data_IF_245051749702
#
_entry.id   IF_245051749702
#
_cell.length_a   1.000
_cell.length_b   1.000
_cell.length_c   1.000
_cell.angle_alpha   90.00
_cell.angle_beta   90.00
_cell.angle_gamma   90.00
#
_symmetry.space_group_name_H-M   'P 1'
#
loop_
_entity.id
_entity.type
_entity.pdbx_description
1 polymer ?
#
# COMPACT_ATOMS: atom_id res chain seq x y z
N UNK A 1 -27.90 -37.82 15.12
CA UNK A 1 -26.91 -37.05 13.69
C UNK A 1 -25.59 -37.52 13.43
N UNK A 2 -26.19 -37.75 12.02
CA UNK A 2 -25.69 -38.96 11.32
C UNK A 2 -24.44 -37.24 10.35
N UNK A 3 -23.14 -38.53 10.65
CA UNK A 3 -21.86 -37.46 9.99
C UNK A 3 -21.56 -38.02 8.41
N UNK A 4 -22.27 -36.91 7.76
CA UNK A 4 -22.18 -36.37 6.45
C UNK A 4 -20.40 -36.61 6.00
N UNK A 5 -19.85 -37.93 5.58
CA UNK A 5 -18.33 -38.40 5.35
C UNK A 5 -18.57 -37.57 3.87
N UNK A 6 -17.23 -36.80 3.78
CA UNK A 6 -16.86 -36.15 2.04
C UNK A 6 -15.98 -36.89 1.73
N UNK A 7 -16.22 -37.72 0.59
CA UNK A 7 -15.11 -38.51 -1.00
C UNK A 7 -15.17 -37.86 -1.46
N UNK A 8 -13.79 -37.07 -1.85
CA UNK A 8 -13.98 -36.81 -3.40
C UNK A 8 -13.44 -37.51 -3.86
N UNK A 9 -14.11 -38.28 -4.91
CA UNK A 9 -14.22 -38.42 -6.21
C UNK A 9 -15.31 -39.04 -7.14
N UNK A 10 -15.21 -38.40 -8.50
CA UNK A 10 -15.59 -38.58 -9.54
C UNK A 10 -17.06 -37.93 -9.36
N UNK A 11 -17.04 -37.00 -10.80
CA UNK A 11 -17.61 -36.51 -11.42
C UNK A 11 -19.16 -36.57 -11.71
N UNK A 12 -19.89 -36.73 -9.95
CA UNK A 12 -21.33 -37.10 -10.37
C UNK A 12 -21.61 -35.80 -9.40
N UNK A 13 -22.90 -35.77 -10.19
CA UNK A 13 -24.14 -34.55 -9.41
C UNK A 13 -24.42 -34.62 -7.67
N UNK A 14 -24.61 -34.29 -7.19
CA UNK A 14 -24.42 -33.88 -5.98
C UNK A 14 -26.61 -33.85 -6.35
N UNK A 15 -26.78 -34.40 -5.12
CA UNK A 15 -28.45 -34.35 -4.87
C UNK A 15 -29.13 -34.33 -4.01
N UNK A 16 -29.95 -33.15 -3.28
CA UNK A 16 -30.80 -33.23 -1.99
C UNK A 16 -31.22 -34.22 -1.15
N UNK A 17 -31.56 -34.77 -0.40
CA UNK A 17 -32.84 -35.36 0.33
C UNK A 17 -33.71 -35.55 -0.54
N UNK A 18 -34.58 -34.69 -1.46
CA UNK A 18 -35.33 -35.15 -2.61
C UNK A 18 -35.80 -35.11 -3.65
N UNK A 19 -33.95 -35.72 -3.93
CA UNK A 19 -33.51 -36.12 -5.57
C UNK A 19 -33.67 -34.55 -6.35
N UNK A 20 -33.67 -33.20 -5.77
CA UNK A 20 -33.04 -32.30 -6.60
C UNK A 20 -31.67 -32.22 -6.72
N UNK A 21 -31.10 -31.85 -8.48
CA UNK A 21 -29.80 -31.48 -8.26
C UNK A 21 -29.96 -30.34 -7.42
N UNK A 22 -27.99 -30.51 -6.70
CA UNK A 22 -27.93 -29.41 -5.96
C UNK A 22 -27.16 -28.61 -6.89
N UNK A 23 -27.51 -27.17 -7.08
CA UNK A 23 -26.27 -26.62 -8.28
C UNK A 23 -25.69 -25.84 -7.44
N UNK A 24 -23.98 -27.03 -7.83
CA UNK A 24 -22.62 -26.31 -7.02
C UNK A 24 -22.10 -25.25 -7.84
N UNK A 25 -22.80 -24.07 -7.52
CA UNK A 25 -22.56 -22.84 -7.63
C UNK A 25 -20.73 -22.88 -7.12
N UNK A 26 -19.92 -22.40 -8.01
CA UNK A 26 -18.55 -22.26 -7.93
C UNK A 26 -18.47 -20.84 -6.36
N UNK A 27 -18.28 -21.13 -5.58
CA UNK A 27 -17.82 -20.55 -4.49
C UNK A 27 -16.57 -20.35 -4.82
N UNK A 28 -16.04 -19.11 -5.32
CA UNK A 28 -14.52 -19.23 -5.66
C UNK A 28 -13.58 -19.17 -4.60
N UNK A 29 -13.91 -19.61 -3.56
CA UNK A 29 -12.67 -19.98 -2.51
C UNK A 29 -11.74 -20.66 -2.62
N UNK A 30 -10.77 -20.16 -3.86
CA UNK A 30 -9.25 -20.68 -4.08
C UNK A 30 -8.75 -19.25 -3.82
N UNK A 31 -7.93 -19.13 -3.11
CA UNK A 31 -6.88 -17.99 -3.31
C UNK A 31 -5.72 -18.00 -4.31
N UNK A 32 -5.79 -17.45 -4.78
CA UNK A 32 -4.34 -17.32 -6.53
C UNK A 32 -3.73 -16.32 -5.51
N UNK A 33 -2.59 -16.15 -5.00
CA UNK A 33 -1.40 -15.56 -4.86
C UNK A 33 -0.19 -16.03 -4.64
N UNK A 34 0.61 -15.30 -5.10
CA UNK A 34 2.40 -15.69 -4.96
C UNK A 34 2.28 -15.73 -3.33
N UNK A 35 3.41 -16.25 -2.99
CA UNK A 35 3.91 -16.60 -2.01
C UNK A 35 4.55 -15.69 -1.39
N UNK A 36 5.77 -15.52 -1.98
CA UNK A 36 7.03 -14.82 -1.89
C UNK A 36 7.85 -13.95 -3.48
N UNK A 37 8.28 -13.18 -3.50
CA UNK A 37 8.54 -12.36 -4.80
C UNK A 37 9.59 -13.56 -4.62
N UNK A 38 9.91 -12.94 -6.20
CA UNK A 38 10.72 -13.68 -6.83
C UNK A 38 12.41 -13.32 -6.70
N UNK A 39 12.79 -12.47 -5.93
CA UNK A 39 13.96 -11.80 -5.28
C UNK A 39 14.14 -12.32 -3.91
N UNK A 40 15.70 -13.48 -4.32
CA UNK A 40 16.20 -13.61 -3.04
C UNK A 40 16.92 -12.85 -2.27
N UNK A 41 16.53 -12.45 -1.04
CA UNK A 41 16.98 -11.58 0.36
C UNK A 41 19.09 -12.18 0.56
N UNK A 42 19.59 -11.79 0.70
CA UNK A 42 21.12 -12.58 1.90
C UNK A 42 20.61 -11.38 2.75
N UNK A 43 21.01 -12.93 3.86
CA UNK A 43 20.96 -12.39 5.38
C UNK A 43 22.31 -12.00 5.91
N UNK A 44 22.79 -11.34 6.18
CA UNK A 44 23.97 -10.49 6.49
C UNK A 44 24.05 -10.80 8.24
N UNK A 45 25.03 -10.69 9.04
CA UNK A 45 25.55 -10.67 10.28
C UNK A 45 26.28 -9.65 10.55
N UNK A 46 25.35 -8.61 11.08
CA UNK A 46 26.14 -7.23 11.12
C UNK A 46 27.28 -6.78 12.08
N UNK A 47 28.46 -6.21 11.65
CA UNK A 47 29.51 -6.32 12.45
C UNK A 47 29.26 -4.87 12.82
N UNK A 48 29.49 -4.75 14.15
CA UNK A 48 29.87 -3.51 14.97
C UNK A 48 31.03 -2.56 14.24
N UNK A 49 30.61 -1.14 13.94
CA UNK A 49 31.51 0.01 13.45
C UNK A 49 31.64 1.08 14.22
N UNK A 50 33.10 1.31 14.27
CA UNK A 50 33.15 2.79 14.58
C UNK A 50 32.58 3.90 13.79
N UNK A 51 32.52 5.37 14.71
CA UNK A 51 31.82 6.35 14.00
C UNK A 51 32.73 6.62 12.55
N UNK A 52 33.74 6.67 12.48
CA UNK A 52 34.46 6.59 10.69
C UNK A 52 33.90 5.30 10.17
N UNK A 53 33.36 4.74 10.23
CA UNK A 53 32.48 3.09 9.17
C UNK A 53 33.18 2.24 9.32
N UNK A 54 34.77 2.04 10.07
CA UNK A 54 35.35 0.74 9.79
C UNK A 54 34.63 -0.23 11.15
N UNK A 55 34.86 -1.40 10.70
CA UNK A 55 34.24 -2.59 11.67
C UNK A 55 35.14 -2.55 12.70
N UNK A 56 34.51 -3.37 13.60
CA UNK A 56 35.49 -3.11 15.04
C UNK A 56 35.80 -4.65 15.05
N UNK A 57 36.84 -4.87 15.84
CA UNK A 57 37.45 -6.48 16.22
C UNK A 57 37.64 -6.49 17.74
N UNK A 58 37.20 -7.64 18.53
CA UNK A 58 37.61 -8.30 19.86
C UNK A 58 38.75 -8.47 20.57
N UNK A 59 38.96 -8.00 21.19
CA UNK A 59 40.32 -8.59 21.79
C UNK A 59 41.14 -10.29 21.46
N UNK A 60 40.50 -11.22 20.75
CA UNK A 60 40.74 -12.13 19.96
C UNK A 60 41.34 -12.05 18.23
N UNK A 61 40.86 -10.41 17.94
CA UNK A 61 41.42 -10.02 16.44
C UNK A 61 40.33 -10.50 15.56
N UNK A 62 38.75 -10.97 15.79
CA UNK A 62 37.85 -11.23 15.29
C UNK A 62 36.62 -10.84 15.50
N UNK A 63 36.34 -9.97 14.19
CA UNK A 63 34.77 -9.12 13.96
C UNK A 63 33.78 -9.34 14.96
N UNK A 64 33.57 -7.91 16.03
CA UNK A 64 32.53 -8.06 16.31
C UNK A 64 31.23 -7.73 15.64
N UNK A 65 30.31 -8.16 16.41
CA UNK A 65 29.14 -8.43 15.81
C UNK A 65 27.93 -7.83 16.77
N UNK A 66 27.18 -6.85 15.75
CA UNK A 66 25.69 -6.45 16.57
C UNK A 66 24.76 -7.16 17.58
N UNK A 67 24.25 -7.29 18.41
CA UNK A 67 23.75 -8.10 19.69
C UNK A 67 21.78 -7.70 19.15
N UNK A 68 20.91 -8.86 19.88
CA UNK A 68 19.83 -8.69 19.74
C UNK A 68 19.33 -8.53 18.60
N UNK A 69 18.21 -7.69 18.14
CA UNK A 69 17.56 -7.90 16.84
C UNK A 69 18.12 -6.89 15.86
N UNK A 70 19.12 -6.26 15.98
CA UNK A 70 19.86 -5.54 14.80
C UNK A 70 21.62 -6.70 14.68
N UNK A 71 21.57 -7.73 15.21
CA UNK A 71 22.73 -8.77 15.01
C UNK A 71 22.34 -9.47 13.37
N UNK A 72 21.30 -9.05 12.36
CA UNK A 72 21.16 -9.49 11.39
C UNK A 72 20.44 -8.96 10.37
N UNK A 73 20.94 -7.89 9.32
CA UNK A 73 19.87 -7.20 8.07
C UNK A 73 20.09 -8.01 6.73
N UNK A 74 19.00 -7.50 6.55
CA UNK A 74 18.45 -8.41 4.88
C UNK A 74 18.85 -7.26 3.84
N UNK A 75 19.35 -8.21 3.15
CA UNK A 75 20.08 -6.59 2.08
C UNK A 75 19.53 -7.75 0.28
N UNK A 76 19.25 -6.84 0.01
CA UNK A 76 19.14 -7.22 -1.63
C UNK A 76 20.27 -6.70 -2.58
N UNK A 77 20.21 -7.00 -3.99
CA UNK A 77 21.08 -5.91 -4.81
C UNK A 77 20.48 -5.30 -5.76
N UNK A 78 20.41 -3.91 -6.00
CA UNK A 78 19.85 -3.11 -7.13
C UNK A 78 21.04 -2.44 -8.26
N UNK A 79 20.26 -2.31 -9.44
CA UNK A 79 21.33 -1.08 -9.83
C UNK A 79 21.37 0.26 -8.96
N UNK A 80 22.95 0.57 -9.66
CA UNK A 80 22.83 2.09 -8.65
C UNK A 80 21.60 3.25 -9.44
N UNK A 81 21.31 3.11 -10.45
CA UNK A 81 20.11 3.77 -10.54
C UNK A 81 19.36 3.96 -9.36
N UNK A 82 18.64 2.86 -9.39
CA UNK A 82 17.73 2.75 -8.16
C UNK A 82 17.58 2.95 -7.02
N UNK A 83 19.29 2.94 -6.92
CA UNK A 83 19.63 3.45 -5.54
C UNK A 83 19.91 4.76 -4.84
N UNK A 84 20.13 6.13 -6.13
CA UNK A 84 20.40 7.48 -6.00
C UNK A 84 19.57 8.00 -4.96
N UNK A 85 18.56 7.43 -4.90
CA UNK A 85 17.39 8.36 -3.96
C UNK A 85 17.38 7.75 -2.38
N UNK A 86 17.94 6.48 -1.96
CA UNK A 86 18.15 5.77 -0.72
C UNK A 86 19.67 5.28 -0.25
N UNK A 87 20.75 6.47 -0.82
CA UNK A 87 21.94 6.13 -0.80
C UNK A 87 22.25 5.74 0.88
N UNK A 88 21.24 5.93 1.42
CA UNK A 88 21.48 5.73 3.17
C UNK A 88 21.33 4.44 3.57
N UNK A 89 20.74 3.35 2.78
CA UNK A 89 20.35 1.94 2.83
C UNK A 89 21.51 1.41 2.42
N UNK A 90 22.82 1.58 1.72
CA UNK A 90 23.45 0.78 0.90
C UNK A 90 24.71 0.52 2.51
N UNK A 91 24.84 -1.17 2.11
CA UNK A 91 25.37 -1.47 3.65
C UNK A 91 26.64 -1.23 3.91
N UNK A 92 27.68 -0.90 2.59
CA UNK A 92 29.04 -1.14 2.57
C UNK A 92 29.17 0.40 2.77
N UNK A 93 29.77 1.20 4.01
CA UNK A 93 30.32 2.26 4.30
C UNK A 93 31.19 3.12 3.01
N UNK A 94 32.29 1.91 3.01
CA UNK A 94 33.22 2.94 1.88
C UNK A 94 32.21 2.86 0.16
N UNK A 95 31.74 2.22 -0.01
CA UNK A 95 30.58 2.19 -1.47
C UNK A 95 29.78 3.66 -0.76
N UNK A 96 29.24 3.44 -0.18
CA UNK A 96 28.12 4.33 0.24
C UNK A 96 28.71 6.37 0.22
N UNK A 97 30.03 6.39 0.83
CA UNK A 97 30.76 7.43 0.38
C UNK A 97 30.81 7.81 -0.97
N UNK A 98 31.35 6.61 -1.84
CA UNK A 98 31.73 6.79 -2.97
C UNK A 98 30.16 7.28 -4.27
N UNK A 99 29.52 6.73 -3.48
CA UNK A 99 28.14 7.15 -5.06
C UNK A 99 27.68 8.51 -4.07
N UNK A 100 28.06 8.81 -3.01
CA UNK A 100 27.33 10.22 -2.58
C UNK A 100 28.36 11.46 -3.29
N UNK A 101 29.29 10.72 -3.07
CA UNK A 101 30.74 12.21 -3.64
C UNK A 101 30.65 12.25 -5.15
N UNK A 102 30.05 11.02 -6.06
CA UNK A 102 29.81 10.91 -7.50
C UNK A 102 28.64 10.70 -8.01
N UNK A 103 27.32 11.46 -7.01
CA UNK A 103 26.32 11.20 -7.89
C UNK A 103 25.44 11.78 -8.74
N UNK A 104 26.23 12.96 -8.90
CA UNK A 104 25.36 13.58 -9.93
C UNK A 104 26.82 13.53 -11.55
N UNK A 105 27.62 12.33 -11.34
CA UNK A 105 28.47 11.98 -12.41
C UNK A 105 27.10 10.65 -13.27
N UNK A 106 27.66 10.90 -14.47
CA UNK A 106 26.96 9.77 -15.14
C UNK A 106 27.54 8.40 -15.16
N UNK A 107 28.64 8.02 -14.66
CA UNK A 107 28.68 6.86 -14.49
C UNK A 107 29.32 6.89 -13.07
N UNK A 108 29.16 6.10 -11.93
CA UNK A 108 30.10 6.10 -10.46
C UNK A 108 30.98 4.82 -10.72
N UNK A 109 31.89 5.24 -10.41
CA UNK A 109 33.18 4.37 -10.60
C UNK A 109 34.01 3.95 -9.01
N UNK A 110 33.85 2.41 -8.91
CA UNK A 110 35.08 2.61 -7.52
C UNK A 110 36.66 3.17 -7.75
N UNK A 111 37.18 3.21 -6.23
CA UNK A 111 38.75 3.88 -6.54
C UNK A 111 39.78 2.94 -7.39
N UNK A 112 39.12 1.50 -8.28
CA UNK A 112 40.14 1.08 -9.22
C UNK A 112 39.43 2.03 -10.67
N UNK A 113 38.39 2.32 -10.79
CA UNK A 113 38.03 3.05 -11.80
C UNK A 113 37.48 2.17 -12.68
N UNK A 114 36.74 1.19 -12.10
CA UNK A 114 35.42 0.28 -12.42
C UNK A 114 33.85 0.60 -12.02
N UNK A 115 33.35 0.34 -13.30
CA UNK A 115 31.93 0.87 -13.60
C UNK A 115 31.00 0.25 -12.02
N UNK A 116 30.67 0.75 -11.09
CA UNK A 116 29.91 0.09 -10.11
C UNK A 116 28.43 -0.04 -11.05
N UNK A 117 28.06 -0.88 -11.21
CA UNK A 117 26.24 -1.02 -11.71
C UNK A 117 25.40 -1.56 -10.96
N UNK A 118 25.87 -2.14 -9.66
CA UNK A 118 24.66 -2.72 -8.62
C UNK A 118 25.70 -2.48 -6.92
N UNK A 119 24.70 -2.71 -6.28
CA UNK A 119 24.76 -2.33 -4.75
C UNK A 119 23.84 -2.81 -4.17
N UNK A 120 24.82 -3.51 -2.99
CA UNK A 120 23.72 -4.01 -1.81
C UNK A 120 23.19 -2.97 -0.77
N UNK A 121 21.90 -2.88 -0.67
CA UNK A 121 21.17 -2.01 -0.52
C UNK A 121 20.29 -3.14 1.15
N UNK A 122 19.79 -2.47 2.42
CA UNK A 122 19.03 -2.78 3.37
C UNK A 122 17.40 -3.20 2.92
N UNK A 123 17.14 -3.55 3.29
CA UNK A 123 15.76 -4.17 3.33
C UNK A 123 15.11 -4.44 4.90
N UNK A 124 13.94 -4.47 4.99
CA UNK A 124 13.23 -4.02 6.14
C UNK A 124 12.33 -5.44 6.75
N UNK A 125 12.35 -6.49 5.69
CA UNK A 125 12.30 -7.83 6.16
C UNK A 125 12.60 -9.13 4.91
N UNK A 126 13.06 -10.22 5.47
CA UNK A 126 13.18 -11.36 4.52
C UNK A 126 13.03 -12.80 5.63
N UNK A 127 11.75 -13.24 4.86
CA UNK A 127 11.22 -14.65 5.44
C UNK A 127 11.85 -16.19 4.77
N UNK A 128 11.55 -16.67 5.61
CA UNK A 128 12.92 -18.32 4.99
C UNK A 128 11.60 -18.91 4.06
N UNK A 129 12.00 -19.13 2.66
CA UNK A 129 11.55 -19.67 2.05
C UNK A 129 11.60 -21.21 2.02
N UNK A 130 12.76 -21.74 2.21
CA UNK A 130 13.48 -23.15 2.35
C UNK A 130 14.77 -23.39 2.48
N UNK A 131 14.98 -24.47 3.15
CA UNK A 131 16.78 -25.22 3.31
C UNK A 131 17.15 -25.53 2.38
N UNK A 132 18.49 -24.73 2.14
CA UNK A 132 19.33 -25.49 1.33
C UNK A 132 20.03 -26.92 1.42
N UNK A 133 20.11 -27.29 0.34
CA UNK A 133 20.17 -28.63 0.15
C UNK A 133 21.79 -29.17 0.00
N UNK A 134 22.21 -28.42 -1.19
CA UNK A 134 23.45 -28.98 -1.63
C UNK A 134 24.72 -28.44 -1.56
N UNK A 135 24.69 -27.25 -1.03
CA UNK A 135 25.75 -26.11 -0.22
C UNK A 135 25.13 -25.75 0.91
N UNK A 136 26.05 -26.20 2.38
CA UNK A 136 25.59 -26.16 3.80
C UNK A 136 26.79 -25.56 4.47
N UNK A 137 26.94 -24.39 4.84
CA UNK A 137 27.56 -23.81 5.30
C UNK A 137 27.02 -24.06 7.17
N UNK A 138 28.51 -23.52 7.66
CA UNK A 138 28.90 -23.94 9.22
C UNK A 138 27.74 -23.03 10.10
N UNK A 139 27.47 -21.97 9.36
CA UNK A 139 26.43 -20.81 9.80
C UNK A 139 25.19 -21.80 9.72
N UNK A 140 24.52 -21.76 9.93
CA UNK A 140 23.01 -22.34 10.19
C UNK A 140 21.87 -20.91 9.33
N UNK A 141 22.26 -19.70 9.12
CA UNK A 141 21.60 -18.49 8.50
C UNK A 141 21.79 -18.41 7.24
N UNK A 142 22.88 -18.84 6.78
CA UNK A 142 23.12 -19.38 5.40
C UNK A 142 22.64 -20.34 4.67
N UNK A 143 22.24 -21.22 5.64
CA UNK A 143 21.54 -22.49 4.87
C UNK A 143 20.09 -22.59 4.45
N UNK A 144 19.62 -21.20 4.72
CA UNK A 144 18.26 -20.71 4.19
C UNK A 144 18.22 -20.24 3.00
N UNK A 145 17.35 -20.21 2.36
CA UNK A 145 17.10 -18.88 1.37
C UNK A 145 16.06 -17.84 1.63
N UNK A 146 16.32 -16.49 1.81
CA UNK A 146 14.92 -15.69 2.41
C UNK A 146 14.19 -14.99 1.36
N UNK A 147 13.34 -14.75 1.09
CA UNK A 147 12.43 -13.39 0.30
C UNK A 147 11.58 -12.67 0.74
N UNK A 148 11.16 -11.29 0.71
CA UNK A 148 10.27 -10.49 1.14
C UNK A 148 8.93 -11.33 0.77
N UNK A 149 8.06 -11.22 1.51
CA UNK A 149 7.06 -11.22 1.20
C UNK A 149 6.06 -11.10 -0.15
N UNK A 150 5.18 -11.54 -0.94
CA UNK A 150 4.52 -10.82 -2.11
C UNK A 150 3.22 -10.28 -1.73
N UNK A 151 2.28 -11.24 -1.93
CA UNK A 151 0.97 -10.81 -1.82
C UNK A 151 0.65 -11.03 -0.60
N UNK A 152 -0.21 -9.83 -0.20
CA UNK A 152 -1.52 -9.93 0.97
C UNK A 152 -2.68 -9.96 0.99
N UNK A 153 -3.32 -11.13 0.75
CA UNK A 153 -4.40 -11.20 0.24
C UNK A 153 -5.78 -10.85 1.55
N UNK A 154 -5.66 -10.61 2.52
CA UNK A 154 -6.12 -10.19 4.01
C UNK A 154 -5.57 -9.50 4.80
N UNK A 155 -6.88 -9.17 5.32
CA UNK A 155 -6.10 -8.98 7.11
C UNK A 155 -7.06 -8.83 7.97
N UNK A 156 -6.92 -9.13 9.13
CA UNK A 156 -7.55 -9.30 10.30
C UNK A 156 -7.68 -8.09 10.84
N UNK A 157 -8.58 -7.73 10.92
CA UNK A 157 -9.28 -6.32 11.99
C UNK A 157 -9.34 -6.99 13.34
N UNK A 158 -8.62 -6.45 14.18
CA UNK A 158 -8.94 -6.84 15.63
C UNK A 158 -9.96 -5.47 16.68
N UNK A 159 -10.60 -5.92 17.29
CA UNK A 159 -11.51 -4.84 17.82
C UNK A 159 -11.88 -4.88 19.72
N UNK A 160 -11.41 -4.00 20.99
CA UNK A 160 -12.02 -4.53 21.89
C UNK A 160 -12.40 -2.82 22.64
N UNK A 161 -12.74 -2.65 23.38
CA UNK A 161 -13.66 -1.87 23.87
C UNK A 161 -12.37 -1.73 25.12
N UNK A 162 -11.94 -0.79 26.10
CA UNK A 162 -10.69 -1.05 26.87
C UNK A 162 -10.52 0.58 27.35
N UNK A 163 -11.39 0.61 28.94
CA UNK A 163 -11.62 1.95 29.50
C UNK A 163 -12.23 2.90 29.02
N UNK A 164 -13.48 2.31 28.41
CA UNK A 164 -14.32 3.24 27.58
C UNK A 164 -14.38 3.42 26.43
N UNK A 165 -13.19 3.20 25.53
CA UNK A 165 -12.14 3.49 24.70
C UNK A 165 -12.52 2.12 23.58
N UNK A 166 -12.60 2.48 22.07
CA UNK A 166 -12.45 1.58 21.47
C UNK A 166 -11.44 1.13 20.83
N UNK A 167 -10.78 0.28 21.30
CA UNK A 167 -8.96 0.44 20.69
C UNK A 167 -9.73 -0.97 19.10
N UNK A 168 -8.69 -0.21 18.42
CA UNK A 168 -9.02 -1.21 16.95
C UNK A 168 -7.29 -1.92 16.53
N UNK A 169 -6.95 -3.03 15.87
CA UNK A 169 -5.33 -3.21 15.59
C UNK A 169 -6.16 -3.74 13.86
N UNK A 170 -4.73 -3.88 13.43
CA UNK A 170 -5.01 -4.51 11.81
C UNK A 170 -3.73 -5.28 12.01
N UNK A 171 -3.62 -6.22 11.31
CA UNK A 171 -2.64 -7.97 10.94
C UNK A 171 -2.87 -7.59 9.44
N UNK A 172 -1.99 -7.11 8.45
CA UNK A 172 -2.22 -7.88 7.62
C UNK A 172 -1.90 -9.40 7.53
N UNK A 173 -2.50 -10.38 6.20
CA UNK A 173 -2.14 -11.54 6.56
C UNK A 173 -1.26 -11.99 5.18
N UNK A 174 0.18 -12.41 5.56
CA UNK A 174 0.30 -12.39 3.95
C UNK A 174 0.35 -13.82 3.63
N UNK A 175 -0.03 -14.28 2.16
CA UNK A 175 -0.02 -15.52 1.16
C UNK A 175 0.84 -16.78 2.14
N UNK A 176 1.55 -16.60 2.26
CA UNK A 176 3.08 -17.34 2.84
C UNK A 176 2.48 -17.65 4.87
N UNK A 177 1.58 -17.15 5.49
CA UNK A 177 0.98 -17.35 6.66
C UNK A 177 -0.17 -18.37 6.23
N UNK A 178 -0.77 -18.10 5.47
CA UNK A 178 -2.41 -18.89 5.04
C UNK A 178 -1.84 -19.87 4.46
N UNK A 179 -1.56 -20.17 3.78
CA UNK A 179 -0.67 -21.31 2.98
C UNK A 179 0.22 -22.04 4.17
N UNK A 180 0.85 -21.61 5.28
CA UNK A 180 1.44 -22.33 6.33
C UNK A 180 0.70 -22.85 7.13
N UNK A 181 -0.55 -21.74 7.62
CA UNK A 181 -2.11 -22.27 8.54
C UNK A 181 -2.48 -23.76 7.72
N UNK A 182 -2.73 -23.39 6.53
CA UNK A 182 -3.28 -24.41 5.65
C UNK A 182 -2.55 -25.76 5.45
N UNK A 183 -1.72 -25.90 5.41
CA UNK A 183 -0.36 -26.95 5.12
C UNK A 183 -1.15 -27.61 6.56
N UNK A 184 -0.49 -26.68 7.87
CA UNK A 184 -0.82 -27.83 9.17
C UNK A 184 -2.58 -28.02 9.40
N UNK A 185 -3.35 -27.42 9.29
CA UNK A 185 -4.54 -27.62 9.46
C UNK A 185 -5.44 -28.39 8.71
N UNK A 186 -5.36 -28.44 7.25
CA UNK A 186 -6.08 -28.64 6.12
C UNK A 186 -7.48 -27.28 5.88
N UNK A 187 -7.70 -26.58 6.64
CA UNK A 187 -8.22 -25.62 6.60
C UNK A 187 -7.50 -24.35 6.92
N UNK A 188 -8.28 -22.84 6.55
CA UNK A 188 -7.99 -21.61 7.57
C UNK A 188 -9.42 -21.77 8.04
N UNK A 189 -9.00 -21.17 9.48
CA UNK A 189 -10.40 -20.65 10.31
C UNK A 189 -9.18 -19.88 11.26
N UNK A 190 -10.18 -18.79 11.06
CA UNK A 190 -9.48 -17.45 11.59
C UNK A 190 -9.40 -17.36 12.85
N UNK A 191 -10.02 -17.87 14.13
CA UNK A 191 -9.91 -17.90 15.37
C UNK A 191 -8.74 -18.96 15.15
N UNK A 192 -8.58 -20.06 15.15
CA UNK A 192 -7.21 -21.11 15.28
C UNK A 192 -5.92 -20.06 14.88
N UNK A 193 -6.04 -19.06 13.67
CA UNK A 193 -5.24 -18.67 13.45
C UNK A 193 -4.78 -17.54 14.35
N UNK A 194 -5.68 -16.79 15.07
CA UNK A 194 -5.29 -15.86 16.08
C UNK A 194 -4.82 -16.55 17.02
N UNK A 195 -5.10 -17.33 17.94
CA UNK A 195 -4.62 -18.22 18.80
C UNK A 195 -3.43 -18.86 18.49
N UNK A 196 -2.82 -18.81 17.61
CA UNK A 196 -1.69 -19.14 17.27
C UNK A 196 -0.32 -18.54 16.58
N UNK A 197 -1.14 -17.35 15.99
CA UNK A 197 -0.19 -16.06 16.43
C UNK A 197 -0.20 -14.82 16.83
N UNK A 198 -1.21 -14.92 17.43
CA UNK A 198 -1.79 -13.28 18.70
C UNK A 198 -2.23 -13.54 19.63
N UNK A 199 -1.86 -15.10 20.08
CA UNK A 199 -2.29 -15.17 21.57
C UNK A 199 -2.96 -14.28 22.14
N UNK A 200 -2.46 -13.29 22.45
CA UNK A 200 -3.07 -11.81 23.16
C UNK A 200 -4.05 -11.13 23.06
N UNK A 201 -4.74 -11.41 21.86
CA UNK A 201 -5.89 -10.76 21.25
C UNK A 201 -6.89 -11.91 20.99
N UNK A 202 -6.87 -13.24 21.85
CA UNK A 202 -7.89 -14.32 21.72
C UNK A 202 -9.27 -13.64 21.93
N UNK A 203 -9.39 -12.52 22.50
CA UNK A 203 -10.67 -12.24 23.79
C UNK A 203 -11.16 -11.11 23.13
N UNK A 204 -10.36 -10.79 21.79
CA UNK A 204 -10.86 -9.33 20.84
C UNK A 204 -11.52 -9.96 19.94
N UNK A 205 -12.62 -9.41 19.58
CA UNK A 205 -13.66 -9.69 18.50
C UNK A 205 -13.12 -9.44 16.84
N UNK A 206 -13.26 -9.92 16.02
CA UNK A 206 -12.33 -10.08 15.17
C UNK A 206 -13.19 -10.01 13.58
N UNK A 207 -12.69 -9.34 12.62
CA UNK A 207 -13.17 -8.77 11.02
C UNK A 207 -11.84 -9.48 10.22
N UNK A 208 -12.50 -10.61 9.20
CA UNK A 208 -11.66 -11.08 8.02
C UNK A 208 -11.69 -10.03 6.98
N UNK A 209 -10.80 -9.09 6.69
CA UNK A 209 -10.49 -8.50 5.42
C UNK A 209 -9.92 -9.12 4.43
N UNK A 210 -10.64 -8.99 3.18
CA UNK A 210 -10.15 -9.39 2.11
C UNK A 210 -9.66 -8.44 0.29
N UNK A 211 -8.58 -8.35 0.14
CA UNK A 211 -8.76 -7.78 -1.33
C UNK A 211 -9.54 -7.68 -2.16
N UNK A 212 -10.49 -6.97 -2.77
CA UNK A 212 -11.64 -6.77 -3.54
C UNK A 212 -12.61 -6.75 -2.57
N UNK A 213 -12.97 -6.66 -1.69
CA UNK A 213 -14.29 -6.38 -0.66
C UNK A 213 -14.65 -5.19 -0.97
N UNK A 214 -15.97 -5.06 -0.93
CA UNK A 214 -16.44 -4.02 -1.02
C UNK A 214 -16.75 -3.03 0.99
N UNK A 215 -16.68 -2.18 0.68
CA UNK A 215 -17.31 -0.92 1.77
C UNK A 215 -17.47 -0.13 1.47
N UNK A 216 -18.39 0.33 2.50
CA UNK A 216 -18.78 2.04 2.52
C UNK A 216 -18.07 2.81 3.78
N UNK A 217 -17.66 3.96 3.33
CA UNK A 217 -16.82 4.89 4.08
C UNK A 217 -17.31 5.75 4.75
N UNK A 218 -17.06 5.78 5.83
CA UNK A 218 -18.49 6.99 6.93
C UNK A 218 -16.85 7.78 7.48
N UNK A 219 -17.06 9.67 7.28
CA UNK A 219 -16.48 9.96 7.92
C UNK A 219 -16.12 10.29 9.33
N UNK A 220 -17.11 10.35 10.03
CA UNK A 220 -18.06 9.91 11.68
C UNK A 220 -18.87 9.48 11.43
N UNK A 221 -19.43 8.71 12.67
CA UNK A 221 -20.83 7.75 13.24
C UNK A 221 -21.73 8.21 12.67
N UNK A 222 -22.17 9.59 12.76
CA UNK A 222 -23.37 9.91 12.58
C UNK A 222 -23.84 9.98 11.08
N UNK A 223 -22.68 10.03 10.57
CA UNK A 223 -23.34 9.59 8.97
C UNK A 223 -23.58 7.84 8.63
N UNK A 224 -24.09 7.47 9.53
CA UNK A 224 -24.50 6.02 10.00
C UNK A 224 -26.16 5.79 9.31
N UNK A 225 -26.39 6.97 9.40
CA UNK A 225 -28.12 7.45 9.41
C UNK A 225 -28.44 7.40 7.65
N UNK A 226 -26.97 7.70 7.17
CA UNK A 226 -27.29 8.40 5.57
C UNK A 226 -26.93 6.67 4.90
N UNK A 227 -26.92 5.62 5.78
CA UNK A 227 -26.50 4.17 4.89
C UNK A 227 -27.87 3.87 4.04
N UNK A 228 -28.74 4.32 3.93
CA UNK A 228 -30.13 4.49 3.00
C UNK A 228 -30.19 5.25 1.99
N UNK A 229 -29.79 6.25 1.84
CA UNK A 229 -29.54 7.21 0.80
C UNK A 229 -28.62 6.54 -0.15
N UNK A 230 -29.59 6.49 -1.57
CA UNK A 230 -28.84 6.10 -2.57
C UNK A 230 -27.58 6.95 -3.39
N UNK A 231 -27.76 8.03 -3.17
CA UNK A 231 -26.78 9.32 -3.38
C UNK A 231 -25.41 8.92 -2.96
N UNK A 232 -25.38 8.62 -1.47
CA UNK A 232 -24.58 8.54 -0.51
C UNK A 232 -24.10 7.13 -0.62
N UNK A 233 -24.82 5.78 -0.90
CA UNK A 233 -24.12 4.74 -1.22
C UNK A 233 -23.04 4.71 -2.12
N UNK A 234 -23.66 5.62 -3.42
CA UNK A 234 -22.91 5.88 -4.81
C UNK A 234 -21.89 6.46 -4.55
N UNK A 235 -21.91 7.57 -3.54
CA UNK A 235 -20.30 8.36 -3.35
C UNK A 235 -19.59 7.66 -2.70
N UNK A 236 -20.00 6.64 -1.45
CA UNK A 236 -19.22 6.32 -0.14
C UNK A 236 -19.01 4.91 -0.44
N UNK A 237 -19.01 3.54 -1.53
CA UNK A 237 -18.82 2.55 -1.78
C UNK A 237 -17.25 2.56 -1.96
N UNK A 238 -16.48 1.88 -1.72
CA UNK A 238 -15.04 1.50 -2.21
C UNK A 238 -14.78 0.03 -2.14
N UNK A 239 -13.53 -0.20 -2.79
CA UNK A 239 -13.19 -1.75 -2.90
C UNK A 239 -11.49 -1.32 -2.11
N UNK A 240 -10.73 -2.28 -1.27
CA UNK A 240 -10.21 -2.58 -0.74
C UNK A 240 -9.41 -2.95 -2.47
N UNK A 241 -8.36 -2.34 -1.91
CA UNK A 241 -6.96 -2.48 -3.48
C UNK A 241 -5.56 -3.07 -2.51
N UNK A 242 -5.26 -3.11 -1.34
CA UNK A 242 -3.94 -3.25 -0.95
C UNK A 242 -4.26 -3.15 0.65
N UNK A 243 -3.14 -4.21 1.69
CA UNK A 243 -3.08 -4.43 2.97
C UNK A 243 -1.61 -3.47 2.94
N UNK A 244 -1.68 -2.56 3.98
CA UNK A 244 -0.28 -2.34 4.69
C UNK A 244 -0.36 -2.29 6.15
N UNK A 245 0.78 -2.30 6.93
CA UNK A 245 0.77 -2.15 8.50
C UNK A 245 -0.31 -0.73 8.98
N UNK A 246 -1.32 -1.62 9.84
CA UNK A 246 -2.10 -0.91 10.29
C UNK A 246 -2.78 0.23 9.21
N UNK A 247 -2.52 0.30 7.54
CA UNK A 247 -3.50 0.83 6.36
C UNK A 247 -3.70 0.28 5.73
N UNK A 248 -5.14 0.64 5.31
CA UNK A 248 -6.12 -0.01 4.26
C UNK A 248 -6.30 1.04 3.11
N UNK A 249 -5.65 0.31 1.63
CA UNK A 249 -6.25 1.29 0.79
C UNK A 249 -7.19 0.64 -0.31
N UNK A 250 -7.83 1.89 -0.23
CA UNK A 250 -9.55 1.75 -0.84
C UNK A 250 -9.06 2.38 -2.19
N UNK A 251 -9.88 1.99 -3.18
CA UNK A 251 -10.64 2.98 -4.44
C UNK A 251 -11.59 2.25 -4.46
N UNK A 252 -11.97 4.11 -5.07
CA UNK A 252 -13.79 4.13 -5.55
C UNK A 252 -14.20 3.06 -6.30
N UNK A 253 -15.41 2.34 -6.41
CA UNK A 253 -16.15 2.00 -6.37
C UNK A 253 -15.71 2.02 -8.53
N UNK A 254 -16.08 2.88 -8.99
CA UNK A 254 -16.41 3.42 -10.57
C UNK A 254 -15.09 3.65 -10.75
N UNK A 255 -13.92 4.18 -9.85
CA UNK A 255 -12.67 4.45 -10.63
C UNK A 255 -12.08 3.46 -11.76
N UNK A 256 -12.25 2.86 -12.55
CA UNK A 256 -11.70 2.16 -14.11
C UNK A 256 -10.04 3.03 -14.05
N UNK A 257 -9.90 4.59 -13.79
CA UNK A 257 -8.69 4.82 -14.32
C UNK A 257 -7.35 3.89 -13.52
N UNK A 258 -6.00 4.45 -14.04
CA UNK A 258 -5.12 4.10 -13.86
C UNK A 258 -4.50 5.15 -13.07
N UNK A 259 -3.21 4.36 -11.61
CA UNK A 259 -3.44 5.19 -10.61
C UNK A 259 -2.22 6.27 -10.75
N UNK A 260 -1.29 6.27 -11.88
CA UNK A 260 -0.96 7.37 -12.57
C UNK A 260 -1.45 8.07 -13.75
N UNK A 261 -2.75 7.89 -14.05
CA UNK A 261 -3.51 8.68 -15.18
C UNK A 261 -4.47 9.82 -13.61
N UNK A 262 -4.81 8.97 -12.80
CA UNK A 262 -5.41 9.94 -11.48
C UNK A 262 -4.84 11.53 -11.80
N UNK A 263 -3.39 11.23 -11.08
CA UNK A 263 -3.21 12.55 -10.76
C UNK A 263 -3.00 13.73 -12.27
N UNK A 264 -3.11 13.06 -13.18
CA UNK A 264 -3.54 14.15 -14.39
C UNK A 264 -4.82 14.54 -14.89
N UNK A 265 -5.86 13.42 -14.00
CA UNK A 265 -7.66 13.98 -13.71
C UNK A 265 -7.52 15.05 -12.77
N UNK A 266 -6.60 14.68 -11.77
CA UNK A 266 -6.81 15.30 -10.87
C UNK A 266 -6.82 17.13 -11.24
N UNK A 267 -5.20 17.15 -11.76
CA UNK A 267 -4.99 18.51 -12.53
C UNK A 267 -5.51 19.11 -13.48
N UNK A 268 -6.24 18.38 -14.33
CA UNK A 268 -7.19 18.62 -15.10
C UNK A 268 -8.84 19.09 -14.71
N UNK A 269 -9.00 18.70 -13.40
CA UNK A 269 -10.03 18.80 -13.04
C UNK A 269 -10.33 20.45 -11.90
N UNK A 270 -9.22 20.36 -11.31
CA UNK A 270 -8.65 22.46 -10.75
C UNK A 270 -8.38 22.87 -12.60
N UNK A 271 -8.34 22.64 -13.03
CA UNK A 271 -7.70 23.65 -14.29
C UNK A 271 -9.40 24.53 -14.65
N UNK A 272 -9.85 22.97 -15.04
CA UNK A 272 -11.59 23.22 -15.39
C UNK A 272 -12.06 24.39 -14.04
N UNK A 273 -12.09 24.60 -13.41
CA UNK A 273 -12.45 25.08 -12.06
C UNK A 273 -12.42 26.50 -12.27
N UNK A 274 -10.64 26.29 -12.42
CA UNK A 274 -10.06 27.78 -12.44
C UNK A 274 -10.62 28.70 -13.59
N UNK A 275 -10.43 27.67 -15.20
CA UNK A 275 -10.98 28.19 -16.22
C UNK A 275 -12.14 28.94 -16.36
N UNK A 276 -12.90 28.71 -15.59
CA UNK A 276 -14.63 29.14 -15.05
C UNK A 276 -14.55 30.80 -15.01
N UNK A 277 -13.19 30.86 -13.94
CA UNK A 277 -12.77 32.58 -13.50
C UNK A 277 -12.17 33.13 -14.46
N UNK A 278 -11.37 32.36 -15.18
CA UNK A 278 -10.68 33.09 -16.28
C UNK A 278 -11.15 33.49 -17.00
N UNK A 279 -12.07 32.61 -17.93
CA UNK A 279 -13.25 33.23 -18.69
C UNK A 279 -14.32 34.42 -18.12
N UNK A 280 -14.47 34.27 -16.91
CA UNK A 280 -14.94 35.31 -16.02
C UNK A 280 -14.35 36.96 -16.20
N UNK A 281 -13.42 36.61 -16.09
CA UNK A 281 -12.55 38.15 -15.77
C UNK A 281 -11.79 38.38 -16.95
N UNK A 282 -11.81 37.62 -18.44
CA UNK A 282 -11.55 37.83 -19.35
C UNK A 282 -9.70 37.02 -19.73
N UNK A 283 -9.36 36.56 -19.06
CA UNK A 283 -7.54 36.56 -18.85
C UNK A 283 -7.40 35.83 -19.94
N UNK A 284 -6.19 35.88 -20.66
CA UNK A 284 -5.73 34.98 -21.47
C UNK A 284 -5.37 34.03 -21.52
N UNK A 285 -5.29 32.91 -22.13
CA UNK A 285 -5.62 31.56 -21.87
C UNK A 285 -3.72 31.24 -22.08
N UNK A 286 -3.61 30.27 -20.93
CA UNK A 286 -1.92 29.67 -20.75
C UNK A 286 -1.72 28.88 -22.00
N UNK A 287 -0.44 29.41 -23.03
CA UNK A 287 -0.06 28.80 -23.51
C UNK A 287 1.89 28.21 -23.56
N UNK A 288 2.22 27.79 -24.38
CA UNK A 288 3.79 27.81 -24.25
C UNK A 288 4.60 29.07 -24.77
N UNK A 289 5.44 28.85 -23.54
CA UNK A 289 6.51 30.11 -23.93
C UNK A 289 7.36 29.66 -25.09
N UNK A 290 7.30 30.44 -26.11
CA UNK A 290 8.22 29.87 -27.29
C UNK A 290 9.81 30.61 -27.34
N UNK A 291 10.03 31.43 -26.59
CA UNK A 291 11.19 32.19 -26.23
C UNK A 291 11.60 30.74 -25.40
N UNK A 292 11.49 30.53 -25.00
CA UNK A 292 12.44 29.36 -23.90
C UNK A 292 12.86 28.51 -25.25
N UNK A 293 14.33 28.43 -25.52
CA UNK A 293 14.85 27.40 -26.45
C UNK A 293 14.94 25.90 -26.26
N UNK A 294 15.26 25.33 -24.89
CA UNK A 294 14.95 23.81 -24.48
C UNK A 294 13.59 23.90 -24.21
N UNK A 295 13.25 23.03 -25.08
CA UNK A 295 11.73 22.24 -24.92
C UNK A 295 11.37 21.23 -23.64
N UNK A 296 12.41 20.88 -23.04
CA UNK A 296 12.21 20.54 -21.39
C UNK A 296 11.89 21.56 -20.39
N UNK A 297 12.47 22.55 -20.09
CA UNK A 297 12.04 24.06 -19.55
C UNK A 297 10.98 24.08 -19.98
N UNK A 298 10.58 24.60 -21.37
CA UNK A 298 9.54 25.09 -21.64
C UNK A 298 8.43 24.55 -21.45
N UNK A 299 8.27 23.11 -21.56
CA UNK A 299 7.29 22.15 -20.87
C UNK A 299 6.84 22.27 -19.55
N UNK A 300 7.85 22.27 -18.90
CA UNK A 300 7.75 22.33 -17.02
C UNK A 300 6.74 23.75 -17.02
N UNK A 301 7.48 24.89 -17.67
CA UNK A 301 7.21 25.95 -17.01
C UNK A 301 5.62 26.13 -17.50
N UNK A 302 5.29 25.58 -19.00
CA UNK A 302 3.78 25.29 -19.39
C UNK A 302 3.11 24.68 -18.07
N UNK A 303 3.53 23.60 -17.92
CA UNK A 303 2.72 22.43 -16.21
C UNK A 303 2.84 23.17 -15.42
N UNK A 304 3.79 24.03 -14.69
CA UNK A 304 4.24 24.61 -13.38
C UNK A 304 2.84 25.66 -13.55
N UNK A 305 3.15 26.61 -14.39
CA UNK A 305 1.80 27.74 -15.47
C UNK A 305 0.60 27.51 -14.74
N UNK A 306 0.32 26.18 -15.77
CA UNK A 306 -1.16 25.47 -15.56
C UNK A 306 -1.61 24.93 -15.05
N UNK A 307 -0.89 23.93 -13.91
CA UNK A 307 -1.49 23.06 -12.99
C UNK A 307 -0.63 23.13 -11.93
N UNK A 308 -0.17 24.00 -11.50
CA UNK A 308 0.50 24.36 -10.01
C UNK A 308 -0.38 24.88 -9.35
N UNK A 309 -0.81 24.79 -8.13
CA UNK A 309 -2.03 24.96 -7.49
C UNK A 309 -1.83 25.19 -5.89
N UNK A 310 -0.40 25.00 -5.61
CA UNK A 310 0.73 25.08 -4.18
C UNK A 310 0.28 25.88 -3.50
N UNK A 311 0.55 27.23 -3.69
CA UNK A 311 0.40 28.85 -3.14
C UNK A 311 -0.05 29.54 -4.02
N UNK A 312 -0.40 31.15 -3.26
CA UNK A 312 -0.77 31.82 -3.74
C UNK A 312 -0.68 32.62 -4.54
N UNK A 313 0.90 32.36 -4.80
CA UNK A 313 2.09 32.71 -5.47
C UNK A 313 2.45 32.10 -6.77
N UNK A 314 1.61 30.81 -7.06
CA UNK A 314 1.56 30.73 -8.49
C UNK A 314 0.59 31.12 -9.41
N UNK A 315 1.68 30.64 -10.42
CA UNK A 315 1.01 31.94 -12.07
C UNK A 315 -0.82 31.81 -11.69
N UNK A 316 -1.77 31.19 -11.75
CA UNK A 316 -3.34 30.61 -11.68
C UNK A 316 -3.37 31.57 -10.76
N UNK A 317 -3.16 31.37 -9.66
CA UNK A 317 -3.56 32.34 -8.11
C UNK A 317 -3.19 33.94 -8.53
N UNK A 318 -1.94 34.06 -8.76
CA UNK A 318 -1.46 35.25 -8.70
C UNK A 318 -2.08 36.14 -9.87
N UNK A 319 -2.45 35.97 -11.20
CA UNK A 319 -3.42 36.39 -12.24
C UNK A 319 -5.03 36.95 -11.23
N UNK A 320 -5.66 35.61 -10.75
CA UNK A 320 -6.52 36.19 -9.87
C UNK A 320 -7.00 37.14 -9.04
N UNK A 321 -5.93 37.33 -8.26
CA UNK A 321 -5.90 38.55 -6.81
C UNK A 321 -6.21 39.75 -7.63
N UNK A 322 -5.86 40.41 -8.43
CA UNK A 322 -5.99 41.46 -8.77
C UNK A 322 -7.93 41.93 -9.09
N UNK A 323 -8.44 40.66 -9.39
CA UNK A 323 -9.90 40.93 -9.72
C UNK A 323 -10.42 39.83 -8.34
N UNK A 324 -10.55 39.50 -7.85
CA UNK A 324 -11.22 38.99 -6.84
C UNK A 324 -10.67 39.23 -5.34
N UNK A 325 -9.73 39.26 -5.20
CA UNK A 325 -9.05 39.99 -3.81
C UNK A 325 -8.39 38.58 -3.31
N UNK A 326 -6.97 38.71 -2.33
CA UNK A 326 -6.79 37.61 -1.82
C UNK A 326 -7.37 36.56 -1.23
N UNK A 327 -8.49 36.66 -0.21
CA UNK A 327 -9.33 36.38 0.44
C UNK A 327 -9.97 35.11 -0.18
N UNK A 328 -10.93 36.27 -1.36
CA UNK A 328 -11.34 35.10 -2.46
C UNK A 328 -10.68 33.88 -2.83
N UNK A 329 -9.79 34.43 -3.63
CA UNK A 329 -8.50 33.41 -3.70
C UNK A 329 -8.28 32.29 -2.80
N UNK A 330 -8.12 32.29 -2.05
CA UNK A 330 -7.52 31.79 -1.14
C UNK A 330 -8.71 30.31 -0.62
N UNK A 331 -10.54 31.26 -0.88
CA UNK A 331 -11.77 30.15 -0.20
C UNK A 331 -11.19 29.40 -1.58
N UNK A 332 -11.23 29.87 -2.77
CA UNK A 332 -11.17 29.04 -3.99
C UNK A 332 -9.84 27.88 -3.90
N UNK A 333 -8.63 28.33 -3.57
CA UNK A 333 -7.34 27.62 -3.47
C UNK A 333 -7.84 26.41 -1.88
N UNK A 334 -8.61 26.88 -1.43
CA UNK A 334 -9.24 25.49 -0.40
C UNK A 334 -10.03 24.76 -0.69
N UNK A 335 -11.57 24.99 -1.29
CA UNK A 335 -12.00 24.04 -2.58
C UNK A 335 -11.11 23.43 -3.62
N UNK A 336 -10.29 23.70 -4.56
CA UNK A 336 -9.32 23.10 -5.02
C UNK A 336 -8.37 22.13 -4.62
N UNK A 337 -7.73 22.16 -2.82
CA UNK A 337 -7.16 21.34 -2.44
C UNK A 337 -8.08 20.11 -2.38
N UNK A 338 -9.34 19.94 -1.49
CA UNK A 338 -9.94 19.06 -1.39
C UNK A 338 -10.15 18.07 -2.48
N UNK A 339 -9.47 18.22 -4.26
CA UNK A 339 -9.07 17.55 -5.19
C UNK A 339 -7.83 17.17 -5.00
N UNK A 340 -7.78 16.08 -4.63
CA UNK A 340 -6.10 14.95 -4.57
C UNK A 340 -6.26 13.84 -5.11
N UNK A 341 -5.40 13.33 -5.46
CA UNK A 341 -5.38 11.80 -5.81
C UNK A 341 -5.60 10.49 -4.77
N UNK A 342 -5.20 11.49 -3.63
CA UNK A 342 -5.26 10.01 -2.08
C UNK A 342 -5.27 11.06 -1.59
N UNK A 343 -6.25 10.94 -0.29
CA UNK A 343 -6.77 11.69 0.98
C UNK A 343 -6.72 9.91 1.98
N UNK A 344 -6.51 10.43 3.13
CA UNK A 344 -6.77 9.82 4.48
C UNK A 344 -8.29 9.89 5.04
N UNK A 345 -9.32 10.22 4.04
CA UNK A 345 -10.45 10.78 4.49
C UNK A 345 -11.33 11.22 3.38
N UNK A 346 -12.88 10.98 2.90
CA UNK A 346 -13.59 11.33 1.96
C UNK A 346 -13.40 13.18 2.34
N UNK A 347 -13.10 13.99 1.13
CA UNK A 347 -12.69 15.68 1.04
C UNK A 347 -13.79 15.86 0.43
N UNK A 348 -14.45 15.35 -0.73
CA UNK A 348 -15.58 15.43 -1.86
C UNK A 348 -16.29 13.89 -1.95
N UNK A 349 -17.04 13.87 -1.88
CA UNK A 349 -18.40 13.05 -2.10
C UNK A 349 -18.09 12.64 -3.21
N UNK A 350 -17.93 11.79 -3.52
CA UNK A 350 -17.49 10.92 -5.42
C UNK A 350 -16.89 11.54 -6.25
N UNK A 351 -15.77 12.35 -5.42
CA UNK A 351 -14.54 12.77 -6.25
C UNK A 351 -13.25 12.38 -5.65
N UNK A 352 -13.06 11.96 -4.65
CA UNK A 352 -12.27 11.27 -3.69
C UNK A 352 -11.55 9.69 -4.17
N UNK A 353 -10.97 9.94 -5.43
CA UNK A 353 -10.42 8.64 -6.66
C UNK A 353 -9.84 7.48 -5.19
N UNK A 354 -9.07 7.51 -4.58
CA UNK A 354 -8.11 7.02 -3.85
C UNK A 354 -7.86 7.07 -1.94
N UNK A 355 -8.14 6.32 -1.46
CA UNK A 355 -8.22 6.44 0.26
C UNK A 355 -7.12 5.39 0.67
N UNK A 356 -6.49 6.41 1.71
CA UNK A 356 -5.07 5.59 2.57
C UNK A 356 -5.53 5.71 4.00
N UNK A 357 -6.54 4.65 4.62
CA UNK A 357 -6.81 5.10 5.81
C UNK A 357 -5.86 4.61 6.92
N UNK A 358 -5.42 5.18 8.07
CA UNK A 358 -4.75 5.02 8.66
C UNK A 358 -6.07 4.21 10.00
N UNK A 359 -4.99 2.97 11.10
CA UNK A 359 -6.17 3.11 12.34
C UNK A 359 -6.85 4.31 12.85
N UNK A 360 -6.54 5.10 13.19
CA UNK A 360 -7.54 6.34 13.85
C UNK A 360 -8.96 6.45 12.82
N UNK A 361 -8.60 5.97 11.51
CA UNK A 361 -10.35 6.73 10.86
C UNK A 361 -11.31 5.24 10.22
N UNK A 362 -10.61 4.30 10.92
CA UNK A 362 -11.59 2.89 10.04
C UNK A 362 -12.69 2.47 10.78
N UNK A 363 -13.51 3.43 10.00
CA UNK A 363 -14.89 3.83 10.16
C UNK A 363 -15.90 3.27 9.10
N UNK A 364 -16.38 2.05 8.90
CA UNK A 364 -16.23 1.15 7.43
C UNK A 364 -17.48 0.37 7.68
N UNK A 365 -18.65 0.18 7.09
CA UNK A 365 -19.97 -0.23 6.54
C UNK A 365 -19.08 -1.92 5.61
N UNK A 366 -18.77 -2.80 6.22
CA UNK A 366 -18.12 -4.06 5.26
C UNK A 366 -19.13 -5.08 4.49
N UNK A 367 -18.82 -5.30 2.95
CA UNK A 367 -20.17 -6.36 2.36
C UNK A 367 -19.15 -7.29 2.76
N UNK A 368 -20.38 -8.37 3.33
CA UNK A 368 -19.87 -9.94 3.69
C UNK A 368 -20.98 -9.39 5.35
N UNK A 369 -20.44 -8.46 5.62
CA UNK A 369 -20.64 -8.47 7.44
C UNK A 369 -22.23 -7.33 7.72
N UNK A 370 -22.12 -6.14 7.12
CA UNK A 370 -23.07 -5.18 7.38
C UNK A 370 -24.50 -5.54 6.35
N UNK A 371 -23.64 -5.44 4.87
CA UNK A 371 -24.45 -5.52 3.58
C UNK A 371 -23.93 -6.89 2.30
N UNK A 372 -24.61 -6.86 1.56
CA UNK A 372 -24.49 -7.88 0.12
C UNK A 372 -24.78 -7.16 -0.69
N UNK A 373 -24.29 -6.85 -1.68
CA UNK A 373 -24.51 -6.51 -2.93
C UNK A 373 -24.93 -7.36 -4.39
N UNK A 374 -26.09 -7.09 -4.59
CA UNK A 374 -26.56 -8.23 -5.69
C UNK A 374 -25.66 -7.98 -6.69
N UNK A 375 -26.15 -8.97 -7.92
CA UNK A 375 -25.33 -9.07 -9.70
C UNK A 375 -25.59 -7.41 -10.16
N UNK A 376 -27.05 -6.94 -10.00
CA UNK A 376 -27.70 -5.82 -10.33
C UNK A 376 -27.28 -4.57 -9.14
N UNK A 377 -26.09 -5.23 -8.28
CA UNK A 377 -25.98 -3.73 -8.11
C UNK A 377 -26.60 -2.71 -6.41
N UNK A 378 -27.79 -3.69 -6.09
CA UNK A 378 -28.61 -3.04 -5.39
C UNK A 378 -27.73 -4.02 -3.91
N UNK A 379 -28.05 -3.01 -3.00
CA UNK A 379 -27.24 -3.34 -1.26
C UNK A 379 -28.53 -3.58 -0.67
N UNK A 380 -28.37 -4.67 0.07
CA UNK A 380 -29.02 -5.48 1.09
C UNK A 380 -28.34 -5.45 2.28
N UNK A 381 -29.19 -4.79 2.88
CA UNK A 381 -28.63 -4.65 4.73
C UNK A 381 -29.23 -5.83 5.24
N UNK A 382 -27.70 -6.73 6.68
CA UNK A 382 -28.00 -7.34 7.13
C UNK A 382 -28.73 -6.91 8.68
N UNK A 383 -29.19 -5.90 9.02
CA UNK A 383 -29.36 -5.56 10.20
C UNK A 383 -30.48 -3.89 9.98
#
# INVERSE_FOLDING_TARGET
MKKLTFRFADYKFLYDENGAKIIKNAKGDTIRSSLYKDTFLAKIRDVERYNNGQPKRNNQNEWEYKKGDEKFLFAVRKPIKDVLSKIDDIIDPVIKKLVIEQKDNNEIKDHQGNIIRHVRIKTKAGREVKKRVNYISQYDYKNKYYAASDEIPYALLLQKTINNELQKVMFPVPSFETSKHYRKFKNFKTEDFIENNYPEFIDWSFTLLKVGQKLLVLNNDNEYERKNEIDFQQKRLYVITQFSDGSIWLKYHLEAIKDDDIDRKVKLKKDEIISEFDKKFNLPEIVLDYDITDPLQRKKKYEDDKFRFVGLKDNRFNRLIPFMGSDEVQKLKRSLDGFKKQSSFIEKEGETPLLKMSKEKWNFLFEGEDFEISLDGKIFWKF
#
